data_IF_842252373481
#
_entry.id   IF_842252373481
#
_cell.length_a   1.000
_cell.length_b   1.000
_cell.length_c   1.000
_cell.angle_alpha   90.00
_cell.angle_beta   90.00
_cell.angle_gamma   90.00
#
_symmetry.space_group_name_H-M   'P 1'
#
loop_
_entity.id
_entity.type
_entity.pdbx_description
1 polymer ?
#
# COMPACT_ATOMS: atom_id res chain seq x y z
N UNK A 1 -43.00 51.51 20.59
CA UNK A 1 -43.83 50.18 19.92
C UNK A 1 -42.39 49.12 20.14
N UNK A 2 -43.09 48.26 21.08
CA UNK A 2 -42.21 47.00 21.90
C UNK A 2 -43.14 46.17 21.86
N UNK A 3 -43.89 45.76 20.39
CA UNK A 3 -44.49 44.23 21.00
C UNK A 3 -44.45 43.56 19.42
N UNK A 4 -44.21 43.94 18.38
CA UNK A 4 -43.80 43.49 17.54
C UNK A 4 -42.48 41.97 17.37
N UNK A 5 -41.25 42.65 17.85
CA UNK A 5 -40.15 41.85 17.73
C UNK A 5 -40.30 40.20 18.76
N UNK A 6 -41.33 39.89 19.48
CA UNK A 6 -41.63 38.69 20.48
C UNK A 6 -41.96 37.31 19.46
N UNK A 7 -43.40 38.41 18.69
CA UNK A 7 -43.99 37.17 18.13
C UNK A 7 -43.51 36.53 16.29
N UNK A 8 -42.37 37.31 16.11
CA UNK A 8 -41.66 36.60 14.98
C UNK A 8 -40.24 35.99 15.96
N UNK A 9 -39.91 36.17 16.77
CA UNK A 9 -38.83 35.22 17.24
C UNK A 9 -39.80 33.69 17.58
N UNK A 10 -40.91 33.93 18.09
CA UNK A 10 -41.52 32.64 18.86
C UNK A 10 -41.67 31.83 17.30
N UNK A 11 -41.90 32.52 16.03
CA UNK A 11 -42.77 31.71 14.99
C UNK A 11 -41.06 31.13 14.04
N UNK A 12 -40.08 31.87 14.26
CA UNK A 12 -38.54 31.09 13.98
C UNK A 12 -38.14 30.49 15.10
N UNK A 13 -38.37 30.14 16.32
CA UNK A 13 -38.15 29.35 17.32
C UNK A 13 -39.22 27.58 17.09
N UNK A 14 -40.42 28.03 16.82
CA UNK A 14 -41.28 26.93 16.82
C UNK A 14 -40.88 26.12 14.99
N UNK A 15 -40.28 27.12 14.33
CA UNK A 15 -39.76 26.83 12.62
C UNK A 15 -38.60 26.15 13.15
N UNK A 16 -37.83 26.23 13.91
CA UNK A 16 -36.27 25.71 14.48
C UNK A 16 -36.90 24.36 15.10
N UNK A 17 -37.35 24.16 15.75
CA UNK A 17 -37.83 23.22 16.62
C UNK A 17 -38.91 22.09 16.20
N UNK A 18 -39.65 22.41 15.15
CA UNK A 18 -40.10 21.56 14.23
C UNK A 18 -38.84 20.85 13.33
N UNK A 19 -38.25 21.76 12.78
CA UNK A 19 -37.10 21.40 11.71
C UNK A 19 -35.99 20.13 12.33
N UNK A 20 -36.05 20.45 14.18
CA UNK A 20 -34.94 19.65 14.74
C UNK A 20 -35.84 17.93 15.18
N UNK A 21 -37.50 18.34 15.01
CA UNK A 21 -38.32 17.43 15.43
C UNK A 21 -38.26 16.13 14.09
N UNK A 22 -38.13 16.64 13.18
CA UNK A 22 -38.62 16.11 11.52
C UNK A 22 -37.09 15.17 11.19
N UNK A 23 -35.68 15.93 11.50
CA UNK A 23 -34.13 15.37 11.25
C UNK A 23 -33.97 14.19 11.95
N UNK A 24 -34.59 12.95 11.73
CA UNK A 24 -33.68 11.92 12.90
C UNK A 24 -32.54 12.37 12.73
N UNK A 25 -31.58 12.64 13.76
CA UNK A 25 -30.29 12.92 13.55
C UNK A 25 -29.38 11.47 13.31
N UNK A 26 -30.12 9.95 13.14
CA UNK A 26 -29.57 8.71 13.02
C UNK A 26 -29.58 8.95 11.10
N UNK A 27 -30.23 9.56 10.72
CA UNK A 27 -29.87 9.72 8.99
C UNK A 27 -29.35 10.40 8.38
N UNK A 28 -28.86 11.69 8.98
CA UNK A 28 -28.19 12.72 8.49
C UNK A 28 -26.94 12.05 8.28
N UNK A 29 -26.03 11.10 8.80
CA UNK A 29 -25.05 10.32 7.62
C UNK A 29 -25.38 8.78 7.22
N UNK A 30 -26.14 8.85 6.31
CA UNK A 30 -25.80 7.70 5.21
C UNK A 30 -24.85 7.63 4.91
N UNK A 31 -23.13 7.41 5.75
CA UNK A 31 -22.24 7.36 5.23
C UNK A 31 -22.01 6.54 4.37
N UNK A 32 -22.07 6.59 2.75
CA UNK A 32 -21.77 5.43 2.16
C UNK A 32 -20.41 4.33 2.61
N UNK A 33 -21.36 3.11 2.81
CA UNK A 33 -20.17 1.99 3.33
C UNK A 33 -18.95 2.36 2.87
N UNK A 34 -17.93 2.90 3.78
CA UNK A 34 -17.00 3.24 2.27
C UNK A 34 -15.81 2.46 1.84
N UNK A 35 -15.67 2.29 0.45
CA UNK A 35 -15.09 1.18 0.01
C UNK A 35 -14.32 0.23 0.92
N UNK A 36 -14.79 -1.11 0.87
CA UNK A 36 -14.12 -1.88 1.54
C UNK A 36 -12.45 -2.39 1.43
N UNK A 37 -12.04 -1.27 1.82
CA UNK A 37 -10.56 -1.48 1.97
C UNK A 37 -10.13 -2.89 2.44
N UNK A 38 -10.83 -4.04 2.89
CA UNK A 38 -10.69 -5.39 3.50
C UNK A 38 -9.96 -5.90 2.44
N UNK A 39 -10.53 -5.81 0.92
CA UNK A 39 -9.45 -6.33 -0.10
C UNK A 39 -8.41 -6.04 -0.63
N UNK A 40 -7.78 -4.99 -0.34
CA UNK A 40 -5.99 -4.65 -0.21
C UNK A 40 -5.70 -5.63 0.26
N UNK A 41 -5.48 -7.30 -0.01
CA UNK A 41 -4.41 -8.36 0.12
C UNK A 41 -3.55 -7.74 1.19
N UNK A 42 -2.75 -7.65 2.15
CA UNK A 42 -1.69 -7.38 3.09
C UNK A 42 -0.86 -7.73 2.59
N UNK A 43 -0.83 -9.01 1.45
CA UNK A 43 0.55 -8.96 0.30
C UNK A 43 0.56 -8.18 -0.37
N UNK A 44 -0.20 -7.10 -1.13
CA UNK A 44 -0.34 -6.40 -2.21
C UNK A 44 0.97 -5.54 -2.16
N UNK A 45 1.55 -5.05 -0.88
CA UNK A 45 2.39 -4.36 -0.68
C UNK A 45 3.86 -4.82 -0.25
N UNK A 46 3.97 -6.13 -0.45
CA UNK A 46 4.99 -7.40 -0.55
C UNK A 46 5.15 -7.46 -2.21
N UNK A 47 4.96 -6.12 -3.22
CA UNK A 47 5.72 -6.04 -4.10
C UNK A 47 7.19 -6.52 -4.17
N UNK A 48 7.46 -7.75 -4.45
CA UNK A 48 8.81 -7.83 -4.84
C UNK A 48 9.32 -6.53 -5.31
N UNK A 49 10.16 -6.05 -4.64
CA UNK A 49 10.98 -4.54 -4.97
C UNK A 49 11.74 -5.01 -5.66
N UNK A 50 12.09 -4.24 -7.43
CA UNK A 50 13.14 -4.72 -8.42
C UNK A 50 14.32 -4.97 -7.53
N UNK A 51 15.02 -5.76 -8.39
CA UNK A 51 16.78 -5.41 -8.05
C UNK A 51 16.73 -4.28 -8.51
N UNK A 52 18.10 -3.99 -7.84
CA UNK A 52 18.64 -2.86 -7.84
C UNK A 52 19.67 -3.47 -8.82
N UNK A 53 20.42 -1.93 -10.01
CA UNK A 53 20.53 -2.35 -11.52
C UNK A 53 22.11 -3.01 -11.07
N UNK A 54 22.82 -2.67 -9.95
CA UNK A 54 24.22 -3.30 -9.71
C UNK A 54 23.77 -4.31 -9.33
N UNK A 55 23.09 -5.55 -8.42
CA UNK A 55 23.02 -6.36 -8.34
C UNK A 55 22.21 -7.23 -9.38
N UNK A 56 21.59 -6.93 -10.41
CA UNK A 56 21.14 -6.99 -11.86
C UNK A 56 22.46 -7.78 -12.49
N UNK A 57 24.04 -6.22 -13.26
CA UNK A 57 24.79 -6.23 -14.00
C UNK A 57 25.49 -7.76 -12.44
N UNK A 58 25.49 -7.25 -11.54
CA UNK A 58 26.44 -8.30 -11.04
C UNK A 58 26.27 -10.00 -11.06
N UNK A 59 24.91 -10.59 -10.88
CA UNK A 59 24.81 -11.83 -11.03
C UNK A 59 24.46 -12.23 -12.55
N UNK A 60 24.30 -11.12 -13.97
CA UNK A 60 24.53 -11.37 -15.01
C UNK A 60 25.95 -12.08 -15.48
N UNK A 61 26.41 -11.16 -14.90
CA UNK A 61 28.18 -11.50 -15.28
C UNK A 61 28.52 -13.14 -14.60
N UNK A 62 28.13 -13.04 -13.50
CA UNK A 62 28.17 -14.89 -12.63
C UNK A 62 27.18 -15.71 -13.48
N UNK A 63 25.81 -15.67 -13.95
CA UNK A 63 25.18 -16.38 -14.57
C UNK A 63 25.48 -16.61 -15.97
N UNK A 64 26.25 -15.74 -16.61
CA UNK A 64 27.18 -15.36 -17.89
C UNK A 64 27.92 -16.02 -17.96
N UNK A 65 28.84 -16.58 -17.11
CA UNK A 65 30.18 -17.41 -17.12
C UNK A 65 29.94 -18.98 -16.44
N UNK A 66 29.15 -19.01 -15.49
CA UNK A 66 29.21 -20.26 -14.78
C UNK A 66 27.66 -21.11 -15.64
N UNK A 67 26.74 -20.17 -15.81
CA UNK A 67 25.33 -21.12 -16.09
C UNK A 67 24.47 -21.12 -14.76
N UNK A 68 23.82 -22.19 -14.75
CA UNK A 68 23.35 -22.45 -13.61
C UNK A 68 23.91 -23.40 -12.11
N UNK A 69 25.51 -23.43 -12.57
CA UNK A 69 26.15 -24.04 -11.08
C UNK A 69 26.74 -22.91 -10.29
N UNK A 70 25.62 -22.91 -9.42
CA UNK A 70 26.17 -22.18 -8.03
C UNK A 70 27.31 -22.45 -7.28
N UNK A 71 27.69 -23.63 -7.14
CA UNK A 71 29.33 -23.94 -6.62
C UNK A 71 30.23 -23.66 -6.87
N UNK A 72 30.19 -23.81 -8.51
CA UNK A 72 31.50 -23.31 -8.95
C UNK A 72 31.12 -21.68 -8.88
N UNK A 73 29.98 -21.29 -8.86
CA UNK A 73 29.31 -19.28 -8.70
C UNK A 73 30.79 -18.84 -7.76
N UNK A 74 30.23 -19.64 -6.36
CA UNK A 74 30.84 -19.37 -4.97
C UNK A 74 32.16 -20.01 -5.03
N UNK A 75 32.59 -20.57 -5.58
CA UNK A 75 34.27 -20.29 -5.54
C UNK A 75 34.98 -19.33 -6.53
N UNK A 76 34.74 -18.87 -7.36
CA UNK A 76 34.85 -17.80 -8.16
C UNK A 76 34.86 -16.65 -7.70
N UNK A 77 36.17 -16.37 -7.00
CA UNK A 77 36.82 -15.20 -6.15
C UNK A 77 36.59 -13.89 -6.38
N UNK A 78 36.65 -13.56 -7.93
CA UNK A 78 37.22 -12.79 -8.71
C UNK A 78 35.99 -12.27 -9.41
N UNK A 79 34.81 -12.87 -9.84
CA UNK A 79 33.72 -12.28 -9.89
C UNK A 79 32.43 -12.27 -8.49
N UNK A 80 32.72 -13.47 -7.71
CA UNK A 80 32.18 -13.33 -6.49
C UNK A 80 32.84 -12.45 -5.53
N UNK A 81 32.89 -11.50 -5.78
CA UNK A 81 33.93 -10.43 -4.87
C UNK A 81 32.84 -10.14 -3.83
N UNK A 82 31.38 -10.28 -3.38
CA UNK A 82 30.63 -10.44 -2.02
C UNK A 82 30.78 -11.72 -1.15
N UNK A 83 31.60 -12.79 -1.88
CA UNK A 83 31.72 -13.98 -1.12
C UNK A 83 30.54 -14.85 -1.03
N UNK A 84 29.20 -14.29 -1.74
CA UNK A 84 28.39 -15.21 -1.44
C UNK A 84 28.30 -16.78 -1.34
N UNK A 85 27.78 -17.28 -1.03
CA UNK A 85 27.15 -18.74 -0.80
C UNK A 85 27.01 -18.90 -1.85
N UNK A 86 26.77 -19.98 -2.35
CA UNK A 86 25.78 -20.86 -3.40
C UNK A 86 24.13 -20.47 -3.67
N UNK A 87 23.85 -21.12 -1.86
CA UNK A 87 22.44 -20.67 -1.92
C UNK A 87 21.87 -19.31 -1.52
N UNK A 88 22.85 -18.43 -1.65
CA UNK A 88 22.55 -17.00 -1.88
C UNK A 88 22.33 -16.90 -3.13
N UNK A 89 23.43 -17.15 -4.03
CA UNK A 89 23.79 -16.54 -5.20
C UNK A 89 22.42 -17.51 -6.37
N UNK A 90 21.40 -18.71 -5.91
CA UNK A 90 20.63 -19.01 -5.78
C UNK A 90 19.27 -18.65 -6.13
N UNK A 91 19.36 -18.08 -4.50
CA UNK A 91 18.11 -17.20 -4.00
C UNK A 91 17.84 -15.83 -4.95
N UNK A 92 19.40 -15.10 -5.55
CA UNK A 92 19.61 -13.78 -6.04
C UNK A 92 19.03 -14.23 -7.56
N UNK A 93 19.63 -15.33 -8.66
CA UNK A 93 19.36 -15.81 -9.60
C UNK A 93 17.94 -16.03 -9.89
N UNK A 94 17.44 -17.24 -8.60
CA UNK A 94 16.04 -16.98 -8.95
C UNK A 94 14.64 -15.64 -8.67
N UNK A 95 15.56 -14.85 -8.34
CA UNK A 95 14.97 -13.47 -8.00
C UNK A 95 15.39 -12.42 -9.49
N UNK A 96 16.15 -12.76 -10.23
CA UNK A 96 16.76 -12.06 -11.18
C UNK A 96 15.88 -12.60 -12.69
N UNK A 97 15.92 -14.21 -12.56
CA UNK A 97 14.77 -14.59 -13.70
C UNK A 97 13.43 -14.46 -13.66
N UNK A 98 12.84 -13.47 -12.87
CA UNK A 98 11.92 -13.11 -12.30
C UNK A 98 11.25 -11.72 -12.91
N UNK A 99 12.74 -10.93 -12.93
CA UNK A 99 12.49 -10.26 -13.47
C UNK A 99 12.39 -9.45 -14.62
#
# INVERSE_FOLDING_TARGET
GRVGARADAAHEVAKAAAIAAEVDANELFEIPESDDLRSVDANSRRRKQPMMEKDVKYIEKLVGKHGDDYTTMARDIKLNVRQLTAKNLEKMAARWKLL
#
